data_IF_306683049804
#
_entry.id   IF_306683049804
#
_cell.length_a   1.000
_cell.length_b   1.000
_cell.length_c   1.000
_cell.angle_alpha   90.00
_cell.angle_beta   90.00
_cell.angle_gamma   90.00
#
_symmetry.space_group_name_H-M   'P 1'
#
loop_
_entity.id
_entity.type
_entity.pdbx_description
1 polymer ?
#
# COMPACT_ATOMS: atom_id res chain seq x y z
N UNK A 1 10.29 25.14 4.22
CA UNK A 1 10.97 25.12 5.50
C UNK A 1 11.88 24.10 4.36
N UNK A 2 11.58 22.77 4.45
CA UNK A 2 12.06 21.81 3.79
C UNK A 2 13.01 22.09 2.44
N UNK A 3 12.36 22.57 1.62
CA UNK A 3 12.95 23.09 0.15
C UNK A 3 13.97 23.39 0.10
N UNK A 4 13.96 24.83 1.40
CA UNK A 4 15.14 26.13 1.71
C UNK A 4 16.56 25.04 2.07
N UNK A 5 16.21 24.08 3.24
CA UNK A 5 16.72 23.91 4.00
C UNK A 5 17.56 22.34 3.37
N UNK A 6 17.10 22.04 2.19
CA UNK A 6 17.69 20.80 1.33
C UNK A 6 18.57 21.18 0.74
N UNK A 7 18.91 22.77 0.54
CA UNK A 7 20.01 23.34 -0.28
C UNK A 7 21.07 23.67 0.65
N UNK A 8 20.94 24.18 1.88
CA UNK A 8 21.71 24.21 2.89
C UNK A 8 23.20 23.51 3.28
N UNK A 9 24.34 23.81 3.62
CA UNK A 9 25.46 23.26 3.68
C UNK A 9 25.36 22.94 5.01
N UNK A 10 24.96 23.64 5.97
CA UNK A 10 25.21 23.26 7.33
C UNK A 10 24.37 22.36 7.95
N UNK A 11 24.45 20.87 9.03
CA UNK A 11 23.83 20.52 9.89
C UNK A 11 22.64 21.09 10.73
N UNK A 12 22.84 22.59 10.90
CA UNK A 12 22.52 23.38 11.51
C UNK A 12 20.95 23.79 11.06
N UNK A 13 19.86 24.28 11.98
CA UNK A 13 18.95 24.65 11.30
C UNK A 13 19.34 26.55 11.06
N UNK A 14 20.17 26.65 10.72
CA UNK A 14 20.68 28.37 10.59
C UNK A 14 21.18 27.85 9.08
N UNK A 15 20.88 28.85 8.02
CA UNK A 15 20.94 29.18 6.77
C UNK A 15 22.01 29.68 6.42
N UNK A 16 23.16 28.99 6.13
CA UNK A 16 24.90 29.46 6.10
C UNK A 16 25.03 29.77 4.44
N UNK A 17 25.33 28.46 3.35
CA UNK A 17 25.16 28.95 2.18
C UNK A 17 24.73 27.46 0.85
N UNK A 18 24.06 28.09 0.15
CA UNK A 18 23.28 26.97 -0.33
C UNK A 18 24.98 25.80 -1.53
N UNK A 19 24.49 24.73 -0.80
CA UNK A 19 25.05 23.12 -1.37
C UNK A 19 24.55 22.29 -2.12
N UNK A 20 25.07 21.22 -2.90
CA UNK A 20 24.32 20.43 -3.31
C UNK A 20 24.94 19.07 -2.47
N UNK A 21 25.46 19.68 -1.67
CA UNK A 21 26.70 18.20 -0.75
C UNK A 21 25.28 17.25 -0.48
N UNK A 22 24.22 17.34 0.05
CA UNK A 22 23.30 16.61 0.57
C UNK A 22 22.67 16.04 -0.65
N UNK A 23 22.49 16.27 -1.80
CA UNK A 23 21.95 15.24 -2.74
C UNK A 23 23.50 14.67 -3.27
N UNK A 24 23.98 14.42 -3.48
CA UNK A 24 25.58 13.88 -3.66
C UNK A 24 25.70 12.63 -2.22
N UNK A 25 25.43 13.19 -1.32
CA UNK A 25 25.42 12.28 -0.44
C UNK A 25 23.92 11.39 -0.76
N UNK A 26 23.34 12.33 -1.03
CA UNK A 26 21.71 10.80 -1.35
C UNK A 26 21.71 10.04 -2.42
N UNK A 27 22.43 10.42 -3.29
CA UNK A 27 22.35 9.55 -4.70
C UNK A 27 23.54 8.04 -4.10
N UNK A 28 25.27 9.16 -3.81
CA UNK A 28 26.39 7.76 -3.61
C UNK A 28 26.98 7.51 -2.38
N UNK A 29 26.10 7.97 -1.50
CA UNK A 29 26.62 7.89 0.02
C UNK A 29 25.46 7.08 0.66
N UNK A 30 24.40 6.43 0.37
CA UNK A 30 22.94 6.37 1.17
C UNK A 30 22.52 5.00 0.75
N UNK A 31 23.34 3.93 0.56
CA UNK A 31 23.01 2.81 -0.14
C UNK A 31 21.59 1.92 1.19
N UNK A 32 21.56 2.56 2.30
CA UNK A 32 20.52 1.86 3.23
C UNK A 32 19.19 2.65 2.93
N UNK A 33 19.32 3.56 2.22
CA UNK A 33 18.35 4.39 2.40
C UNK A 33 17.54 3.88 0.69
N UNK A 34 18.49 3.88 0.14
CA UNK A 34 18.02 3.00 -1.14
C UNK A 34 17.28 1.82 -1.15
N UNK A 35 18.34 0.90 -0.10
CA UNK A 35 17.42 -0.28 0.03
C UNK A 35 16.19 0.07 0.16
N UNK A 36 16.07 0.61 1.84
CA UNK A 36 14.94 0.79 2.13
C UNK A 36 13.48 1.06 1.12
N UNK A 37 14.12 1.98 0.26
CA UNK A 37 13.24 2.47 -0.94
C UNK A 37 12.86 1.42 -1.83
N UNK A 38 13.56 0.57 -2.40
CA UNK A 38 13.69 -0.95 -3.01
C UNK A 38 12.29 -1.40 -2.30
N UNK A 39 13.14 -1.83 -0.61
CA UNK A 39 11.71 -2.75 0.09
C UNK A 39 10.02 -2.11 0.48
N UNK A 40 10.26 -0.96 0.06
CA UNK A 40 8.95 -0.31 0.17
C UNK A 40 8.48 -0.47 -1.19
N UNK A 41 8.93 -0.35 -2.31
CA UNK A 41 8.13 -0.65 -3.83
C UNK A 41 7.91 -2.06 -3.61
N UNK A 42 9.15 -2.64 -3.63
CA UNK A 42 8.64 -4.27 -3.86
C UNK A 42 7.44 -4.35 -3.05
N UNK A 43 7.31 -4.31 -1.63
CA UNK A 43 6.36 -4.70 -0.37
C UNK A 43 4.80 -3.84 -1.36
N UNK A 44 4.78 -2.48 -1.61
CA UNK A 44 3.83 -1.65 -2.18
C UNK A 44 3.21 -2.65 -3.11
N UNK A 45 3.99 -2.92 -3.87
CA UNK A 45 3.35 -3.25 -5.24
C UNK A 45 2.90 -4.63 -5.23
N UNK A 46 4.05 -5.86 -4.48
CA UNK A 46 3.06 -7.07 -4.14
C UNK A 46 2.21 -6.96 -3.34
N UNK A 47 1.84 -6.31 -2.37
CA UNK A 47 0.65 -6.31 -1.67
C UNK A 47 -0.31 -5.82 -2.37
N UNK A 48 -0.27 -4.52 -3.08
CA UNK A 48 -1.33 -4.16 -3.92
C UNK A 48 -2.12 -4.56 -4.91
N UNK A 49 -0.80 -5.76 -5.21
CA UNK A 49 -1.06 -6.92 -6.66
C UNK A 49 -2.23 -7.66 -5.85
N UNK A 50 -1.48 -8.47 -5.10
CA UNK A 50 -2.61 -9.34 -4.21
C UNK A 50 -3.79 -9.07 -3.52
N UNK A 51 -3.71 -7.80 -2.93
CA UNK A 51 -4.82 -7.45 -2.49
C UNK A 51 -6.16 -6.95 -3.01
N UNK A 52 -5.78 -6.43 -4.31
CA UNK A 52 -6.52 -6.36 -5.69
C UNK A 52 -7.27 -7.36 -6.13
N UNK A 53 -6.48 -8.61 -6.46
CA UNK A 53 -6.83 -9.58 -7.01
C UNK A 53 -8.01 -10.40 -5.78
N UNK A 54 -7.52 -10.46 -4.65
CA UNK A 54 -8.59 -10.66 -3.63
C UNK A 54 -9.46 -10.04 -3.09
N UNK A 55 -9.64 -8.50 -2.63
CA UNK A 55 -10.57 -7.53 -3.05
C UNK A 55 -11.35 -7.49 -4.08
N UNK A 56 -10.90 -8.09 -5.14
CA UNK A 56 -12.15 -7.57 -6.61
C UNK A 56 -13.05 -9.27 -6.23
N UNK A 57 -11.73 -10.35 -6.32
CA UNK A 57 -12.31 -11.51 -6.22
C UNK A 57 -13.48 -11.47 -5.25
N UNK A 58 -13.28 -11.11 -4.02
CA UNK A 58 -14.11 -11.10 -2.70
C UNK A 58 -15.70 -10.14 -2.90
N UNK A 59 -15.68 -8.68 -4.24
CA UNK A 59 -16.18 -7.97 -3.94
C UNK A 59 -17.90 -8.47 -5.08
N UNK A 60 -16.51 -9.33 -6.26
CA UNK A 60 -17.62 -9.74 -7.26
C UNK A 60 -18.26 -11.24 -6.32
N UNK A 61 -17.81 -11.88 -5.90
CA UNK A 61 -18.04 -13.21 -4.79
C UNK A 61 -19.34 -12.44 -4.00
N UNK A 62 -19.35 -11.75 -3.38
CA UNK A 62 -20.28 -10.92 -2.44
C UNK A 62 -21.32 -10.28 -3.57
N UNK A 63 -21.48 -9.54 -4.47
CA UNK A 63 -22.56 -9.20 -4.78
C UNK A 63 -22.61 -10.09 -6.02
N UNK A 64 -22.66 -11.37 -6.64
CA UNK A 64 -23.10 -12.40 -7.59
C UNK A 64 -23.34 -13.56 -6.82
N UNK A 65 -22.94 -13.93 -5.85
CA UNK A 65 -23.48 -15.19 -5.61
C UNK A 65 -24.71 -14.74 -3.84
N UNK A 66 -25.39 -15.65 -3.64
CA UNK A 66 -26.59 -15.73 -2.63
C UNK A 66 -26.06 -16.28 -1.99
N UNK A 67 -25.76 -16.29 -0.40
CA UNK A 67 -25.21 -17.64 0.45
C UNK A 67 -25.13 -17.26 1.62
N UNK A 68 -25.69 -18.08 2.73
CA UNK A 68 -25.43 -18.09 4.03
C UNK A 68 -24.31 -17.52 4.48
N UNK A 69 -24.45 -16.57 5.49
CA UNK A 69 -22.93 -15.60 6.01
C UNK A 69 -22.49 -14.53 5.14
N UNK A 70 -23.20 -14.13 3.90
CA UNK A 70 -22.45 -13.05 3.17
C UNK A 70 -22.21 -11.62 3.61
N UNK A 71 -23.26 -11.50 4.78
CA UNK A 71 -23.49 -10.27 5.81
C UNK A 71 -22.06 -9.96 6.77
N UNK A 72 -21.92 -11.34 7.08
CA UNK A 72 -20.99 -11.55 8.12
C UNK A 72 -19.07 -11.35 7.66
N UNK A 73 -19.30 -11.97 6.49
CA UNK A 73 -18.13 -12.12 5.51
C UNK A 73 -17.67 -10.88 5.59
N UNK A 74 -18.59 -10.12 4.64
CA UNK A 74 -18.86 -8.39 4.61
C UNK A 74 -18.27 -7.41 5.62
N UNK A 75 -18.78 -7.86 7.01
CA UNK A 75 -18.62 -6.99 7.57
C UNK A 75 -17.49 -7.11 8.59
N UNK A 76 -16.81 -8.71 8.58
CA UNK A 76 -15.15 -8.91 8.73
C UNK A 76 -14.46 -8.56 7.82
N UNK A 77 -14.91 -8.45 6.27
CA UNK A 77 -13.46 -7.15 5.32
C UNK A 77 -13.78 -5.95 5.50
N UNK A 78 -14.30 -4.86 6.20
CA UNK A 78 -14.42 -3.70 6.91
C UNK A 78 -13.15 -3.83 8.19
N UNK A 79 -13.29 -4.86 8.89
CA UNK A 79 -12.66 -4.94 10.73
C UNK A 79 -11.33 -4.11 10.61
N UNK A 80 -10.45 -4.26 9.72
CA UNK A 80 -9.40 -3.89 9.24
C UNK A 80 -9.17 -2.39 9.11
N UNK A 81 -10.05 -1.75 8.69
CA UNK A 81 -10.35 -0.27 8.39
C UNK A 81 -10.55 0.12 9.72
N UNK A 82 -11.65 -0.14 10.73
CA UNK A 82 -11.65 -0.14 11.58
C UNK A 82 -11.04 0.14 13.19
N UNK A 83 -10.49 -0.67 12.85
CA UNK A 83 -9.20 -1.22 14.08
C UNK A 83 -8.16 -0.29 14.10
N UNK A 84 -7.57 0.21 15.25
CA UNK A 84 -6.47 0.88 15.31
C UNK A 84 -5.42 0.47 14.10
N UNK A 85 -4.20 0.84 13.67
CA UNK A 85 -2.86 0.42 12.84
C UNK A 85 -2.16 -0.29 14.16
N UNK A 86 -2.32 0.50 15.32
CA UNK A 86 -1.40 -0.43 16.24
C UNK A 86 -1.83 -1.84 16.38
N UNK A 87 -3.31 -2.13 16.44
CA UNK A 87 -4.00 -3.02 17.29
C UNK A 87 -2.99 -4.11 15.82
N UNK A 88 -3.91 -3.61 15.12
CA UNK A 88 -3.67 -4.77 13.54
C UNK A 88 -2.25 -5.26 13.72
N UNK A 89 -0.75 -4.27 13.80
CA UNK A 89 0.23 -4.76 13.48
C UNK A 89 0.40 -5.52 14.63
N UNK A 90 0.36 -5.11 16.04
CA UNK A 90 0.84 -6.05 17.40
C UNK A 90 -0.05 -7.26 17.22
N UNK A 91 -1.22 -7.44 16.67
CA UNK A 91 -1.95 -8.80 16.25
C UNK A 91 -0.92 -9.67 15.19
N UNK A 92 -0.68 -9.07 14.36
CA UNK A 92 0.00 -9.70 13.16
C UNK A 92 1.69 -9.99 13.78
N UNK A 93 2.48 -9.52 14.57
CA UNK A 93 3.52 -9.71 15.59
C UNK A 93 3.28 -10.77 16.26
N UNK A 94 2.29 -10.98 17.27
CA UNK A 94 1.77 -12.29 17.80
C UNK A 94 1.11 -13.23 17.09
N UNK A 95 0.63 -12.96 16.01
CA UNK A 95 0.66 -13.86 14.86
C UNK A 95 1.72 -15.05 14.44
N UNK A 96 2.54 -14.02 14.01
CA UNK A 96 3.42 -14.43 12.97
C UNK A 96 4.72 -15.27 14.27
N UNK A 97 4.76 -14.68 15.00
CA UNK A 97 5.81 -15.07 16.32
C UNK A 97 5.05 -16.04 16.96
N UNK A 98 3.54 -16.65 16.61
CA UNK A 98 2.99 -17.77 18.07
C UNK A 98 3.17 -19.00 16.61
N UNK A 99 2.90 -18.97 15.66
CA UNK A 99 3.37 -19.77 14.26
C UNK A 99 4.96 -19.84 14.03
N UNK A 100 5.70 -19.34 14.21
CA UNK A 100 7.29 -19.06 14.05
C UNK A 100 7.74 -18.68 12.66
N UNK A 101 7.07 -17.94 12.12
CA UNK A 101 7.40 -17.40 10.88
C UNK A 101 8.31 -16.33 11.18
N UNK A 102 9.86 -16.22 10.65
CA UNK A 102 10.50 -14.79 10.72
C UNK A 102 10.15 -13.64 10.63
N UNK A 103 10.17 -12.62 10.91
CA UNK A 103 10.04 -11.33 10.69
C UNK A 103 10.98 -10.95 9.52
N UNK A 104 10.26 -9.90 8.43
CA UNK A 104 11.19 -9.96 7.46
C UNK A 104 10.00 -8.63 5.85
N UNK A 105 10.19 -9.36 4.92
CA UNK A 105 9.87 -8.49 3.97
C UNK A 105 8.49 -9.83 3.93
N UNK A 106 8.77 -10.83 4.18
CA UNK A 106 7.33 -11.44 3.85
C UNK A 106 6.16 -10.93 4.64
N UNK A 107 6.72 -11.10 6.10
CA UNK A 107 5.43 -10.45 7.15
C UNK A 107 5.00 -9.41 6.80
N UNK A 108 5.75 -8.18 6.54
CA UNK A 108 5.28 -6.66 6.17
C UNK A 108 4.72 -6.72 4.54
N UNK A 109 4.81 -8.11 3.76
CA UNK A 109 3.93 -8.05 2.16
C UNK A 109 2.66 -8.85 3.05
N UNK A 110 2.41 -9.69 3.82
CA UNK A 110 1.21 -10.09 4.41
C UNK A 110 0.36 -9.46 4.96
N UNK A 111 0.77 -8.35 6.10
CA UNK A 111 0.19 -7.80 6.85
C UNK A 111 0.05 -6.11 6.02
N UNK A 112 0.61 -6.30 5.02
CA UNK A 112 0.04 -4.90 3.70
C UNK A 112 -1.13 -5.01 3.48
N UNK A 113 -1.04 -7.00 2.83
CA UNK A 113 -1.91 -7.10 1.88
C UNK A 113 -3.11 -7.34 2.60
N UNK A 114 -3.43 -7.95 3.67
CA UNK A 114 -4.22 -8.10 4.62
C UNK A 114 -4.82 -6.41 4.91
N UNK A 115 -4.22 -5.42 5.23
CA UNK A 115 -4.77 -4.50 5.55
C UNK A 115 -5.32 -3.31 4.50
N UNK A 116 -4.52 -3.68 3.37
CA UNK A 116 -5.23 -3.28 1.77
C UNK A 116 -6.41 -4.07 1.12
N UNK A 117 -6.70 -5.03 1.74
CA UNK A 117 -7.88 -5.68 1.45
C UNK A 117 -9.16 -4.65 1.22
N UNK A 118 -9.86 -4.79 2.47
CA UNK A 118 -10.23 -3.73 2.93
C UNK A 118 -10.99 -2.83 1.65
N UNK A 119 -10.08 -1.81 1.36
CA UNK A 119 -10.18 -0.85 0.71
C UNK A 119 -9.83 -1.17 -0.88
N UNK A 120 -9.12 -1.85 -1.39
CA UNK A 120 -9.47 -2.58 -2.79
C UNK A 120 -11.02 -3.03 -2.79
N UNK A 121 -11.80 -3.65 -1.42
CA UNK A 121 -12.85 -4.11 -1.64
C UNK A 121 -13.61 -3.15 -2.11
N UNK A 122 -13.58 -2.36 -1.39
CA UNK A 122 -14.50 -0.78 -0.72
C UNK A 122 -14.79 -0.12 -2.29
N UNK A 123 -13.44 0.12 -2.94
CA UNK A 123 -13.63 1.07 -4.36
C UNK A 123 -14.14 -0.16 -5.19
N UNK A 124 -14.22 -1.30 -5.59
CA UNK A 124 -14.13 -2.39 -6.91
C UNK A 124 -16.02 -2.59 -5.91
N UNK A 125 -16.38 -2.95 -4.76
CA UNK A 125 -17.77 -2.86 -4.59
C UNK A 125 -17.90 -1.50 -5.22
N UNK A 126 -18.02 -0.33 -4.91
CA UNK A 126 -18.54 0.76 -5.23
C UNK A 126 -19.23 0.83 -6.52
N UNK A 127 -18.00 0.34 -7.74
CA UNK A 127 -18.00 0.45 -9.15
C UNK A 127 -19.20 -0.77 -9.35
N UNK A 128 -18.93 -1.98 -8.63
CA UNK A 128 -20.14 -2.71 -8.99
C UNK A 128 -21.52 -2.21 -8.57
N UNK A 129 -21.97 -1.60 -7.62
CA UNK A 129 -23.16 -1.10 -7.17
C UNK A 129 -23.60 -0.15 -8.15
N UNK A 130 -22.55 0.34 -9.08
CA UNK A 130 -23.43 1.25 -10.26
C UNK A 130 -23.41 0.55 -11.45
N UNK A 131 -23.01 -0.58 -11.48
CA UNK A 131 -22.84 -1.64 -12.74
C UNK A 131 -24.69 -1.85 -12.84
N UNK A 132 -25.18 -1.89 -14.17
CA UNK A 132 -26.12 -2.13 -14.73
C UNK A 132 -25.91 -3.76 -14.69
N UNK A 133 -27.05 -4.64 -14.41
CA UNK A 133 -26.83 -6.18 -14.79
C UNK A 133 -27.73 -6.65 -16.08
N UNK A 134 -28.39 -5.50 -16.17
CA UNK A 134 -29.06 -5.72 -18.02
C UNK A 134 -28.04 -6.23 -18.87
N UNK A 135 -27.12 -5.11 -18.64
CA UNK A 135 -25.26 -5.84 -19.62
C UNK A 135 -25.46 -7.63 -19.59
N UNK A 136 -25.36 -7.72 -18.70
CA UNK A 136 -24.82 -9.51 -18.10
C UNK A 136 -26.00 -10.47 -18.61
N UNK A 137 -27.61 -9.65 -18.09
CA UNK A 137 -28.50 -10.30 -19.06
C UNK A 137 -28.77 -11.05 -20.70
N UNK A 138 -28.14 -9.08 -21.26
CA UNK A 138 -27.95 -9.27 -22.63
C UNK A 138 -26.76 -10.23 -23.15
N UNK A 139 -25.70 -10.09 -22.55
CA UNK A 139 -24.77 -10.87 -22.85
C UNK A 139 -25.19 -12.72 -23.12
N UNK A 140 -26.10 -12.76 -21.73
CA UNK A 140 -26.64 -14.45 -22.05
C UNK A 140 -27.48 -14.79 -23.23
N UNK A 141 -28.19 -13.36 -23.37
CA UNK A 141 -29.47 -13.98 -23.96
C UNK A 141 -28.71 -13.92 -25.70
N UNK A 142 -27.56 -13.42 -25.40
CA UNK A 142 -26.52 -13.36 -27.01
C UNK A 142 -25.76 -14.40 -27.04
N UNK A 143 -25.79 -15.78 -26.22
CA UNK A 143 -24.99 -17.25 -25.56
C UNK A 143 -23.74 -17.14 -25.30
N UNK A 144 -23.08 -15.59 -24.54
CA UNK A 144 -22.12 -15.83 -24.24
C UNK A 144 -22.06 -16.57 -22.72
N UNK A 145 -20.87 -17.35 -22.68
CA UNK A 145 -20.99 -18.39 -21.68
C UNK A 145 -20.53 -17.09 -20.19
N UNK A 146 -20.76 -17.65 -19.09
CA UNK A 146 -20.81 -17.17 -17.67
C UNK A 146 -19.37 -16.40 -17.64
N UNK A 147 -18.07 -17.44 -17.97
CA UNK A 147 -16.57 -17.01 -17.69
C UNK A 147 -16.40 -16.26 -19.20
N UNK A 148 -17.35 -16.28 -20.20
CA UNK A 148 -17.18 -14.78 -21.22
C UNK A 148 -17.66 -13.61 -20.67
N UNK A 149 -18.67 -13.75 -20.12
CA UNK A 149 -19.54 -12.26 -19.65
C UNK A 149 -18.57 -11.54 -18.37
N UNK A 150 -18.10 -12.40 -17.64
CA UNK A 150 -17.27 -12.10 -16.42
C UNK A 150 -15.88 -11.37 -17.12
N UNK A 151 -15.38 -11.89 -18.14
CA UNK A 151 -13.84 -11.28 -18.16
C UNK A 151 -14.55 -10.15 -19.90
N UNK A 152 -15.48 -10.31 -20.19
CA UNK A 152 -15.22 -9.71 -21.52
C UNK A 152 -16.47 -8.56 -21.18
N UNK A 153 -17.36 -8.44 -20.03
CA UNK A 153 -18.07 -7.56 -20.12
C UNK A 153 -18.09 -7.02 -18.58
N UNK A 154 -18.26 -7.96 -17.41
CA UNK A 154 -18.06 -7.63 -16.31
C UNK A 154 -16.43 -6.75 -15.50
N UNK A 155 -15.63 -7.53 -16.07
CA UNK A 155 -14.39 -6.87 -15.61
C UNK A 155 -13.49 -5.70 -16.32
N UNK A 156 -14.16 -5.88 -17.26
CA UNK A 156 -13.97 -4.34 -18.31
C UNK A 156 -14.83 -3.52 -17.61
N UNK A 157 -16.00 -3.14 -17.28
CA UNK A 157 -16.62 -2.44 -16.73
C UNK A 157 -16.25 -1.99 -15.47
N UNK A 158 -15.83 -2.52 -14.55
CA UNK A 158 -15.59 -2.83 -13.24
C UNK A 158 -13.95 -2.31 -13.11
N UNK A 159 -13.25 -2.21 -14.18
CA UNK A 159 -11.32 -1.84 -14.50
C UNK A 159 -11.54 -0.75 -13.91
N UNK A 160 -11.81 0.70 -13.71
CA UNK A 160 -11.42 1.82 -13.56
C UNK A 160 -11.90 1.53 -11.54
N UNK A 161 -12.55 0.77 -10.98
CA UNK A 161 -12.52 0.43 -9.66
C UNK A 161 -11.40 -0.36 -9.42
N UNK A 162 -11.50 -1.34 -10.12
CA UNK A 162 -10.11 -1.88 -9.90
C UNK A 162 -8.23 -1.48 -10.00
N UNK A 163 -8.35 -0.48 -10.86
CA UNK A 163 -7.07 0.17 -11.41
C UNK A 163 -7.37 1.58 -9.58
N UNK A 164 -8.72 1.91 -9.43
CA UNK A 164 -8.12 2.95 -8.13
C UNK A 164 -8.38 2.15 -6.92
N UNK A 165 -8.37 1.02 -6.29
CA UNK A 165 -8.14 0.41 -5.47
C UNK A 165 -6.80 -0.68 -5.32
N UNK A 166 -6.26 -0.47 -6.74
CA UNK A 166 -4.97 -1.15 -6.87
C UNK A 166 -3.96 0.37 -6.38
N UNK A 167 -4.00 1.71 -6.66
CA UNK A 167 -3.48 2.71 -6.47
C UNK A 167 -3.84 2.52 -5.08
N UNK A 168 -4.62 2.81 -4.09
CA UNK A 168 -5.07 3.03 -3.29
C UNK A 168 -4.22 1.89 -2.20
N UNK A 169 -4.40 0.74 -2.81
CA UNK A 169 -3.60 0.11 -1.84
C UNK A 169 -1.97 0.12 -2.24
N UNK A 170 -1.26 0.55 -3.28
CA UNK A 170 0.03 1.13 -3.30
C UNK A 170 0.27 2.01 -2.34
N UNK A 171 -0.68 3.41 -2.26
CA UNK A 171 -0.16 4.65 -1.99
C UNK A 171 -0.63 3.85 0.00
N UNK A 172 -1.20 3.32 0.61
CA UNK A 172 -1.70 2.95 1.80
C UNK A 172 -0.33 2.24 2.20
N UNK A 173 0.26 1.17 1.42
CA UNK A 173 1.49 0.27 1.89
C UNK A 173 2.76 1.01 1.26
N UNK A 174 3.00 2.32 1.20
CA UNK A 174 4.11 2.87 0.71
C UNK A 174 4.41 3.89 1.97
N UNK A 175 2.95 4.54 2.28
CA UNK A 175 2.95 5.58 3.60
C UNK A 175 3.28 4.54 4.84
N UNK A 176 3.02 3.19 5.04
CA UNK A 176 2.51 2.70 6.54
C UNK A 176 3.93 3.05 6.94
N UNK A 177 4.17 3.10 8.26
CA UNK A 177 4.92 2.98 8.92
C UNK A 177 4.59 2.59 10.49
N UNK A 178 3.23 2.28 10.20
CA UNK A 178 2.81 1.65 12.53
C UNK A 178 2.92 0.10 12.11
N UNK A 179 2.24 -0.66 11.24
CA UNK A 179 2.30 -2.43 10.63
C UNK A 179 3.53 -2.59 10.23
N UNK A 180 4.19 -1.72 9.97
CA UNK A 180 5.49 -2.35 9.51
C UNK A 180 6.56 -2.27 10.54
N UNK A 181 6.45 -1.33 11.51
CA UNK A 181 6.92 -1.44 12.92
C UNK A 181 6.91 -2.63 13.85
N UNK A 182 6.05 -2.95 13.25
CA UNK A 182 5.75 -4.35 14.68
C UNK A 182 6.05 -5.90 13.87
N UNK A 183 6.00 -5.66 12.20
CA UNK A 183 6.24 -6.76 12.15
C UNK A 183 7.37 -6.87 10.80
N UNK A 184 7.84 -6.19 10.77
CA UNK A 184 9.81 -6.01 10.33
C UNK A 184 10.72 -6.59 10.59
N UNK A 185 11.69 -7.38 10.19
CA UNK A 185 12.90 -8.10 10.82
C UNK A 185 14.29 -7.51 10.53
N UNK A 186 15.19 -8.08 10.51
CA UNK A 186 16.28 -7.93 10.01
C UNK A 186 16.30 -7.66 8.32
N UNK A 187 17.12 -6.91 8.11
CA UNK A 187 17.12 -6.11 6.43
C UNK A 187 16.02 -5.80 5.79
N UNK A 188 14.59 -5.84 6.46
CA UNK A 188 13.38 -5.61 5.73
C UNK A 188 13.03 -4.01 6.52
N UNK A 189 13.90 -3.10 6.88
CA UNK A 189 13.68 -2.02 6.32
C UNK A 189 12.72 -1.33 5.50
N UNK A 190 11.53 -1.03 5.64
CA UNK A 190 10.91 0.15 4.69
C UNK A 190 11.20 2.02 4.41
N UNK A 191 11.26 2.83 4.12
CA UNK A 191 10.99 4.07 3.49
C UNK A 191 10.60 4.69 4.99
N UNK A 192 9.37 4.44 5.19
CA UNK A 192 8.85 4.88 6.46
C UNK A 192 9.69 4.39 7.72
N UNK A 193 9.96 3.51 7.57
CA UNK A 193 10.69 2.94 9.19
C UNK A 193 12.32 3.63 9.03
N UNK A 194 12.71 3.85 7.93
CA UNK A 194 14.19 4.29 7.79
C UNK A 194 13.93 5.97 8.05
N UNK A 195 13.10 6.74 7.94
CA UNK A 195 12.87 7.93 8.19
C UNK A 195 12.81 8.19 9.44
N UNK A 196 12.18 7.10 10.13
CA UNK A 196 11.57 7.36 11.67
C UNK A 196 13.27 7.34 12.25
N UNK A 197 14.01 6.06 12.01
CA UNK A 197 15.01 5.96 12.75
C UNK A 197 15.96 6.59 12.95
N UNK A 198 16.11 7.72 11.14
CA UNK A 198 16.82 8.76 11.21
C UNK A 198 16.45 10.28 12.10
N UNK A 199 14.96 10.33 12.14
CA UNK A 199 14.25 11.29 12.82
C UNK A 199 14.69 10.90 14.34
N UNK A 200 14.44 9.58 15.06
CA UNK A 200 15.03 9.65 16.35
C UNK A 200 16.03 9.38 16.75
N UNK A 201 17.42 9.15 16.03
CA UNK A 201 19.08 9.61 16.03
C UNK A 201 19.58 11.06 15.80
N UNK A 202 18.73 12.04 15.14
CA UNK A 202 19.22 13.29 15.03
C UNK A 202 18.43 13.70 13.24
N UNK A 203 18.07 14.55 12.78
CA UNK A 203 17.94 15.18 11.60
C UNK A 203 19.03 15.21 11.05
N UNK A 204 19.13 14.19 9.76
CA UNK A 204 20.01 14.38 8.82
C UNK A 204 19.61 15.39 7.66
N UNK A 205 20.15 16.30 7.12
CA UNK A 205 19.59 17.19 6.19
C UNK A 205 19.40 16.36 5.25
N UNK A 206 19.74 15.22 5.03
CA UNK A 206 19.63 14.23 3.76
C UNK A 206 18.23 13.79 3.94
N UNK A 207 17.64 13.67 4.59
CA UNK A 207 15.93 13.58 4.76
C UNK A 207 15.38 15.05 3.80
N UNK A 208 15.41 16.01 4.36
CA UNK A 208 15.55 17.44 3.30
C UNK A 208 15.33 17.47 1.80
N UNK A 209 16.63 16.81 1.63
CA UNK A 209 17.27 16.79 0.32
C UNK A 209 16.03 15.29 -0.91
N UNK A 210 15.73 13.71 0.13
CA UNK A 210 14.75 13.52 0.05
C UNK A 210 13.49 13.67 -0.41
N UNK A 211 13.33 14.75 0.41
CA UNK A 211 12.03 15.04 0.63
C UNK A 211 11.46 16.15 -0.04
N UNK A 212 12.21 16.74 -0.61
CA UNK A 212 12.42 17.66 -2.02
C UNK A 212 12.70 16.72 -3.30
N UNK A 213 13.36 15.81 -3.58
CA UNK A 213 13.08 14.98 -4.85
C UNK A 213 11.80 14.40 -4.86
N UNK A 214 10.88 13.43 -3.61
CA UNK A 214 9.98 13.21 -3.58
C UNK A 214 9.01 14.06 -3.85
N UNK A 215 8.50 15.20 -3.55
CA UNK A 215 7.67 16.02 -4.02
C UNK A 215 8.02 16.65 -5.55
N UNK A 216 9.06 16.93 -5.51
CA UNK A 216 8.98 17.19 -7.30
C UNK A 216 9.16 15.87 -8.21
N UNK A 217 9.34 14.96 -7.64
CA UNK A 217 8.47 13.47 -8.61
C UNK A 217 7.13 13.64 -8.23
N UNK A 218 6.19 13.56 -6.94
CA UNK A 218 4.83 13.81 -7.39
C UNK A 218 4.24 14.87 -7.89
N UNK A 219 4.82 15.67 -8.30
CA UNK A 219 4.44 16.86 -8.73
C UNK A 219 4.56 17.27 -10.32
N UNK A 220 5.23 15.87 -10.94
CA UNK A 220 5.63 15.93 -12.27
C UNK A 220 4.58 15.16 -12.71
#
# INVERSE_FOLDING_TARGET
FIIIYSFNESKEMVFTRPSLIWYRKLIFDSADLWRALLNSIIVAMTSAAVSTMLGTLASIGINWYKFAGKKIIQSLTYLPMVLPEVIVGISMLIFFSGIKIPLGLFTIFAAHTTFCLPFVFLMVNARLSEFDYSIVEAAHDLGASEFATMTKVVIPAILPGIISGFMMAVTMSLEDFVITFFVAGPGSTTLPLYVYSMIRFGVSPVINSLSFVMIAFTCL
#
